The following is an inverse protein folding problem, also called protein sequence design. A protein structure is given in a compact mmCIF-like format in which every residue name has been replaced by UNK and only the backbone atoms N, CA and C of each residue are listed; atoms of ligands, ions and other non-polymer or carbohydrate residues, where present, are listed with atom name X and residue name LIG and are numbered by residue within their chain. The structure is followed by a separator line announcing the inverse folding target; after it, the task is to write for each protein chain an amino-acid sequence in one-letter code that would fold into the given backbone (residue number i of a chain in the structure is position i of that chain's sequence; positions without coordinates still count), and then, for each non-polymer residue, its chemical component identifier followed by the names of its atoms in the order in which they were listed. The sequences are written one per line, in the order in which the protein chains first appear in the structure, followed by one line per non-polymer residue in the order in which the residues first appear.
data_IF_246931159703
#
_entry.id   IF_246931159703
#
_cell.length_a   1.000
_cell.length_b   1.000
_cell.length_c   1.000
_cell.angle_alpha   90.00
_cell.angle_beta   90.00
_cell.angle_gamma   90.00
#
_symmetry.space_group_name_H-M   'P 1'
#
loop_
_entity.id
_entity.type
_entity.pdbx_description
1 polymer ?
#
# COMPACT_ATOMS: atom_id res chain seq x y z
N UNK A 1 46.57 -14.55 1.80
CA UNK A 1 45.48 -14.50 2.88
C UNK A 1 44.26 -13.67 2.52
N UNK A 2 44.62 -12.95 1.69
CA UNK A 2 43.53 -11.84 0.97
C UNK A 2 42.80 -12.30 0.03
N UNK A 3 43.15 -13.61 -1.30
CA UNK A 3 42.41 -14.12 -1.64
C UNK A 3 40.98 -14.55 -1.25
N UNK A 4 41.48 -15.62 -0.03
CA UNK A 4 40.73 -16.61 0.74
C UNK A 4 39.15 -15.82 0.78
N UNK A 5 39.09 -14.60 1.61
CA UNK A 5 38.05 -13.77 1.88
C UNK A 5 37.43 -13.19 0.86
N UNK A 6 38.08 -12.73 -0.09
CA UNK A 6 37.07 -11.99 -1.40
C UNK A 6 36.59 -13.14 -2.24
N UNK A 7 36.82 -14.66 -1.88
CA UNK A 7 36.46 -15.39 -2.86
C UNK A 7 35.12 -16.07 -1.88
N UNK A 8 35.13 -16.08 -0.59
CA UNK A 8 34.36 -16.67 0.69
C UNK A 8 32.87 -15.88 0.68
N UNK A 9 33.56 -14.67 0.48
CA UNK A 9 32.31 -13.31 0.44
C UNK A 9 31.45 -13.24 -1.01
N UNK A 10 32.17 -13.50 -2.20
CA UNK A 10 31.25 -13.75 -3.57
C UNK A 10 30.74 -15.29 -3.61
N UNK A 11 31.14 -16.25 -2.61
CA UNK A 11 30.51 -17.25 -2.99
C UNK A 11 29.06 -16.81 -2.08
N UNK A 12 29.28 -16.27 -0.67
CA UNK A 12 28.32 -16.22 0.27
C UNK A 12 26.89 -14.92 -0.76
N UNK A 13 27.64 -14.03 -1.28
CA UNK A 13 26.16 -13.22 -1.76
C UNK A 13 26.30 -13.86 -3.20
N UNK A 14 26.08 -15.08 -3.76
CA UNK A 14 25.81 -15.32 -4.38
C UNK A 14 24.63 -16.93 -4.47
N UNK A 15 24.64 -17.19 -2.99
CA UNK A 15 23.77 -18.70 -2.27
C UNK A 15 23.36 -18.38 -1.75
N UNK A 16 23.16 -16.70 -0.94
CA UNK A 16 22.03 -16.44 0.32
C UNK A 16 21.60 -15.09 0.35
N UNK A 17 20.59 -14.69 0.91
CA UNK A 17 20.01 -13.37 0.98
C UNK A 17 20.46 -12.86 2.44
N UNK A 18 21.28 -11.83 2.07
CA UNK A 18 21.96 -11.49 3.26
C UNK A 18 20.86 -10.12 3.52
N UNK A 19 19.81 -9.98 3.67
CA UNK A 19 18.27 -9.31 4.05
C UNK A 19 17.78 -10.23 5.47
N UNK A 20 18.02 -11.77 4.86
CA UNK A 20 16.91 -12.36 5.67
C UNK A 20 17.67 -13.68 6.14
N UNK A 21 18.98 -13.91 5.43
CA UNK A 21 19.75 -15.20 5.90
C UNK A 21 21.10 -14.83 6.34
N UNK A 22 21.59 -16.14 7.07
CA UNK A 22 23.48 -15.75 7.31
C UNK A 22 24.14 -16.90 6.41
N UNK A 23 24.99 -16.73 5.89
CA UNK A 23 26.03 -17.68 5.27
C UNK A 23 27.04 -17.57 5.93
N UNK A 24 27.69 -19.26 6.67
CA UNK A 24 29.19 -19.28 6.96
C UNK A 24 29.56 -19.97 5.89
N UNK A 25 31.08 -20.22 6.00
CA UNK A 25 31.46 -20.81 4.61
C UNK A 25 33.14 -21.24 5.68
N UNK A 26 32.79 -22.52 5.57
CA UNK A 26 33.92 -23.30 6.72
C UNK A 26 34.46 -24.33 6.09
N UNK A 27 36.08 -24.44 6.19
CA UNK A 27 36.92 -25.76 5.54
C UNK A 27 36.41 -27.04 5.95
N UNK A 28 36.30 -27.78 4.87
CA UNK A 28 35.82 -29.31 5.12
C UNK A 28 36.61 -30.11 6.14
N UNK A 29 38.11 -29.66 6.52
CA UNK A 29 38.79 -30.42 7.82
C UNK A 29 38.19 -29.60 9.70
N UNK A 30 37.66 -28.74 9.21
CA UNK A 30 36.94 -28.27 10.62
C UNK A 30 35.49 -29.00 10.37
N UNK A 31 34.45 -28.77 9.80
CA UNK A 31 33.30 -30.26 9.91
C UNK A 31 34.00 -31.78 10.21
N UNK A 32 34.67 -32.16 9.86
CA UNK A 32 34.80 -33.68 9.98
C UNK A 32 35.43 -33.56 11.73
N UNK A 33 36.28 -32.28 11.86
CA UNK A 33 36.35 -32.72 13.40
C UNK A 33 35.02 -32.11 14.60
N UNK A 34 34.05 -32.41 13.66
CA UNK A 34 32.40 -31.66 14.70
C UNK A 34 32.38 -30.36 14.74
N UNK A 35 33.56 -29.83 14.56
CA UNK A 35 33.36 -27.81 15.13
C UNK A 35 32.43 -27.25 13.83
N UNK A 36 31.16 -27.78 13.97
CA UNK A 36 30.29 -26.24 12.87
C UNK A 36 30.61 -25.06 13.32
N UNK A 37 30.36 -24.02 12.98
CA UNK A 37 30.31 -22.33 13.19
C UNK A 37 29.10 -22.43 13.95
N UNK A 38 28.78 -21.99 14.97
CA UNK A 38 27.73 -21.37 15.61
C UNK A 38 27.17 -20.40 14.53
N UNK A 39 26.40 -20.56 13.62
CA UNK A 39 25.04 -19.19 13.46
C UNK A 39 24.63 -18.89 14.55
N UNK A 40 24.52 -17.96 15.51
CA UNK A 40 24.16 -17.67 16.59
C UNK A 40 23.13 -16.92 16.06
N UNK A 41 21.78 -16.78 17.04
CA UNK A 41 20.42 -15.73 16.36
C UNK A 41 21.31 -14.66 16.32
N UNK A 42 20.88 -13.88 15.40
CA UNK A 42 21.61 -12.39 15.44
C UNK A 42 20.63 -11.36 16.33
N UNK A 43 21.74 -11.07 17.53
CA UNK A 43 21.49 -9.83 17.84
C UNK A 43 20.45 -9.03 17.24
N UNK A 44 19.14 -8.83 17.40
CA UNK A 44 18.98 -7.46 17.35
C UNK A 44 18.89 -6.32 18.13
N UNK A 45 19.32 -5.55 17.26
CA UNK A 45 19.99 -4.26 18.28
C UNK A 45 18.41 -3.57 17.99
N UNK A 46 17.80 -3.37 19.42
CA UNK A 46 16.62 -2.73 19.29
C UNK A 46 17.00 -1.55 18.90
N UNK A 47 16.28 -1.19 17.46
CA UNK A 47 16.47 0.38 17.19
C UNK A 47 15.99 1.25 18.71
N UNK A 48 16.46 2.41 18.53
CA UNK A 48 16.32 3.82 20.09
C UNK A 48 14.62 3.37 19.35
N UNK A 49 14.28 3.68 20.70
CA UNK A 49 12.33 4.42 20.77
C UNK A 49 12.30 5.44 20.16
N UNK A 50 11.93 5.51 18.55
CA UNK A 50 11.69 7.30 18.29
C UNK A 50 10.42 7.87 19.23
N UNK A 51 10.33 8.87 19.65
CA UNK A 51 9.22 9.06 20.31
C UNK A 51 8.44 9.81 18.83
N UNK A 52 6.91 9.93 19.19
CA UNK A 52 6.41 10.45 17.94
C UNK A 52 6.49 12.30 18.43
N UNK A 53 6.76 12.76 16.82
CA UNK A 53 7.07 14.30 17.25
C UNK A 53 5.16 14.89 17.29
N UNK A 54 5.53 15.79 18.12
CA UNK A 54 4.13 16.74 18.37
C UNK A 54 3.80 18.01 16.95
N UNK A 55 2.95 17.73 16.09
CA UNK A 55 2.73 18.92 15.26
C UNK A 55 1.19 19.86 15.73
N UNK A 56 1.90 20.75 15.75
CA UNK A 56 1.29 22.02 16.10
C UNK A 56 0.34 22.71 14.62
N UNK A 57 -0.74 22.14 14.88
CA UNK A 57 -1.99 22.65 13.90
C UNK A 57 -2.33 24.10 14.76
N UNK A 58 -2.09 24.53 15.27
CA UNK A 58 -2.34 25.98 16.12
C UNK A 58 -2.05 27.05 14.81
N UNK A 59 -1.94 27.15 13.63
CA UNK A 59 -1.47 27.83 12.44
C UNK A 59 -2.40 28.39 11.17
N UNK A 60 -2.13 28.85 10.04
CA UNK A 60 -2.61 29.61 9.18
C UNK A 60 -2.83 28.39 8.64
N UNK A 61 -3.96 29.00 7.57
CA UNK A 61 -4.42 28.44 6.66
C UNK A 61 -3.16 27.91 5.28
N UNK A 62 -2.17 28.82 5.20
CA UNK A 62 -1.64 28.43 4.36
C UNK A 62 0.14 27.54 4.84
N UNK A 63 0.24 27.77 6.11
CA UNK A 63 0.97 26.62 6.76
C UNK A 63 0.50 25.25 7.23
N UNK A 64 -0.54 25.44 7.34
CA UNK A 64 -1.43 23.76 7.45
C UNK A 64 -1.60 23.29 5.89
N UNK A 65 -1.48 24.21 4.69
CA UNK A 65 -1.26 22.87 3.85
C UNK A 65 -0.01 22.79 3.34
N UNK A 66 1.06 23.49 4.39
CA UNK A 66 2.50 23.70 3.84
C UNK A 66 2.60 22.21 5.36
N UNK A 67 2.39 21.89 6.23
CA UNK A 67 2.01 20.62 6.96
C UNK A 67 1.89 19.24 5.87
N UNK A 68 0.82 20.00 5.27
CA UNK A 68 0.01 18.32 4.31
C UNK A 68 1.16 17.45 3.26
N UNK A 69 1.89 19.00 2.83
CA UNK A 69 2.43 18.78 1.74
C UNK A 69 3.98 18.59 2.14
N UNK A 70 4.73 18.67 3.04
CA UNK A 70 5.52 18.85 4.01
C UNK A 70 6.08 17.11 4.34
N UNK A 71 4.93 16.46 5.00
CA UNK A 71 4.18 15.44 5.76
C UNK A 71 3.86 14.13 4.70
N UNK A 72 3.86 14.77 3.37
CA UNK A 72 3.25 13.81 2.46
C UNK A 72 2.09 13.06 2.61
N UNK A 73 1.32 14.43 2.80
CA UNK A 73 -0.69 13.55 4.07
C UNK A 73 -1.17 13.26 2.69
N UNK A 74 -0.95 14.45 1.65
CA UNK A 74 -2.33 14.33 0.53
C UNK A 74 -3.56 15.16 1.28
N UNK A 75 -3.87 15.80 1.88
CA UNK A 75 -4.63 16.50 2.80
C UNK A 75 -5.06 17.84 2.55
N UNK A 76 -6.58 17.93 2.08
CA UNK A 76 -6.52 19.67 1.49
C UNK A 76 -6.56 20.14 2.60
N UNK A 77 -6.99 21.20 2.42
CA UNK A 77 -7.46 22.22 3.27
C UNK A 77 -8.49 22.13 4.40
N UNK A 78 -9.56 21.84 3.47
CA UNK A 78 -11.06 21.22 4.49
C UNK A 78 -10.51 20.25 5.21
N UNK A 79 -9.75 19.43 5.14
CA UNK A 79 -9.61 18.14 5.49
C UNK A 79 -8.29 18.42 6.85
N UNK A 80 -7.76 19.11 6.56
CA UNK A 80 -6.52 20.03 7.34
C UNK A 80 -7.27 20.58 8.20
N UNK A 81 -8.27 21.16 7.96
CA UNK A 81 -9.31 22.30 9.36
C UNK A 81 -10.13 21.54 9.72
N UNK A 82 -10.89 20.55 9.67
CA UNK A 82 -11.62 19.48 10.19
C UNK A 82 -10.77 18.97 11.31
N UNK A 83 -9.52 18.17 11.09
CA UNK A 83 -8.42 17.51 12.08
C UNK A 83 -8.40 18.91 13.14
N UNK A 84 -8.01 19.88 11.99
CA UNK A 84 -7.61 21.45 13.51
C UNK A 84 -8.98 21.23 14.53
N UNK A 85 -9.47 21.65 14.25
CA UNK A 85 -11.13 21.45 14.67
C UNK A 85 -11.56 20.45 15.58
N UNK A 86 -11.12 19.56 15.39
CA UNK A 86 -10.93 18.26 16.59
C UNK A 86 -10.13 17.79 17.19
N UNK A 87 -8.91 18.40 17.44
CA UNK A 87 -7.74 18.94 18.16
C UNK A 87 -7.90 20.17 19.30
N UNK A 88 -9.05 21.01 18.42
CA UNK A 88 -9.87 21.92 19.53
C UNK A 88 -10.96 21.92 19.84
N UNK A 89 -11.49 20.80 20.43
CA UNK A 89 -12.47 20.05 20.72
C UNK A 89 -12.08 20.02 21.90
N UNK A 90 -12.87 20.73 23.49
CA UNK A 90 -12.90 20.57 24.95
C UNK A 90 -12.96 18.66 25.21
N UNK A 91 -13.57 18.19 24.86
CA UNK A 91 -14.01 16.39 25.48
C UNK A 91 -12.43 16.05 24.95
N UNK A 92 -12.10 16.11 23.46
CA UNK A 92 -10.82 15.19 23.12
C UNK A 92 -9.68 16.17 23.59
N UNK A 93 -9.69 17.14 23.91
CA UNK A 93 -8.50 17.75 24.49
C UNK A 93 -8.59 16.89 26.28
N UNK A 94 -9.26 16.98 27.41
CA UNK A 94 -9.71 16.51 27.90
C UNK A 94 -9.47 14.56 28.21
N UNK A 95 -10.29 13.86 27.14
CA UNK A 95 -9.21 12.90 26.62
C UNK A 95 -8.16 12.29 26.40
N UNK A 96 -7.40 13.47 25.70
CA UNK A 96 -6.05 13.15 25.49
C UNK A 96 -5.20 13.41 26.85
N UNK A 97 -5.69 14.41 27.37
CA UNK A 97 -4.48 14.78 28.88
C UNK A 97 -4.81 13.46 29.72
N UNK A 98 -5.77 12.98 29.76
CA UNK A 98 -5.96 11.49 30.88
C UNK A 98 -4.95 10.56 30.17
N UNK A 99 -4.61 10.60 28.49
CA UNK A 99 -3.97 9.64 28.41
C UNK A 99 -2.29 10.19 28.15
N UNK A 100 -2.01 10.96 28.90
CA UNK A 100 -0.44 11.93 28.90
C UNK A 100 -0.37 12.04 27.31
N UNK A 101 -1.42 12.28 26.42
CA UNK A 101 -0.88 12.35 25.23
C UNK A 101 -1.02 14.27 24.85
N UNK A 102 -0.32 15.10 23.74
CA UNK A 102 -0.53 16.47 23.50
C UNK A 102 -1.97 16.51 23.19
N UNK A 103 -2.13 17.38 24.34
CA UNK A 103 -3.61 17.90 24.54
C UNK A 103 -4.25 18.57 23.16
N UNK A 104 -4.14 19.26 22.66
CA UNK A 104 -4.16 20.47 21.85
C UNK A 104 -3.52 19.98 20.25
N UNK A 105 -2.81 19.43 20.12
CA UNK A 105 -2.07 19.02 19.00
C UNK A 105 -2.05 17.05 18.77
N UNK A 106 -1.60 16.64 17.15
CA UNK A 106 -1.56 15.50 17.11
C UNK A 106 -0.07 15.28 16.86
N UNK A 107 0.34 13.84 17.11
CA UNK A 107 1.81 13.16 17.12
C UNK A 107 1.23 13.35 15.44
N UNK A 108 2.55 13.13 14.65
CA UNK A 108 3.32 13.00 13.40
C UNK A 108 2.27 11.68 13.08
N UNK A 109 2.58 10.28 13.89
CA UNK A 109 1.57 9.17 13.84
C UNK A 109 0.52 9.26 13.56
N UNK A 110 -0.57 10.04 14.80
CA UNK A 110 -1.37 10.01 14.63
C UNK A 110 -2.13 10.83 12.91
N UNK A 111 -1.49 11.81 12.60
CA UNK A 111 -2.27 12.50 11.56
C UNK A 111 -1.27 12.05 10.14
N UNK A 112 -0.05 10.92 10.26
CA UNK A 112 -0.05 9.95 9.09
C UNK A 112 -1.71 9.02 9.19
N UNK A 113 -1.99 8.02 10.82
CA UNK A 113 -2.94 7.64 10.47
C UNK A 113 -4.22 8.12 9.94
N UNK A 114 -4.51 9.41 9.87
CA UNK A 114 -5.68 9.97 9.59
C UNK A 114 -5.76 10.49 8.09
N UNK A 115 -4.35 10.77 7.58
CA UNK A 115 -4.32 10.97 6.37
C UNK A 115 -4.18 9.81 5.43
N UNK A 116 -3.51 8.15 5.95
CA UNK A 116 -3.90 7.49 5.34
C UNK A 116 -5.41 6.79 5.17
N UNK A 117 -6.23 6.62 6.56
CA UNK A 117 -7.57 6.42 6.45
C UNK A 117 -8.23 7.06 5.35
N UNK A 118 -8.05 8.59 5.35
CA UNK A 118 -8.91 9.41 4.22
C UNK A 118 -8.13 9.25 3.06
N UNK A 119 -7.44 8.64 2.74
CA UNK A 119 -6.93 8.74 1.62
C UNK A 119 -7.92 8.02 0.34
N UNK A 120 -7.52 8.64 -0.52
CA UNK A 120 -8.22 7.91 -2.12
C UNK A 120 -8.46 6.46 -2.13
N UNK A 121 -6.88 5.77 -2.02
CA UNK A 121 -6.80 4.36 -1.64
C UNK A 121 -7.80 3.63 -0.54
N UNK A 122 -7.80 4.11 0.57
CA UNK A 122 -8.67 3.68 1.83
C UNK A 122 -10.27 4.05 2.03
N UNK A 123 -10.44 5.20 1.36
CA UNK A 123 -11.88 6.22 1.46
C UNK A 123 -12.19 6.23 0.09
N UNK A 124 -11.80 6.24 -0.83
CA UNK A 124 -12.01 6.17 -2.94
C UNK A 124 -13.30 7.56 -2.08
N UNK A 125 -12.25 8.69 -1.92
CA UNK A 125 -12.61 10.32 -2.05
C UNK A 125 -13.40 10.50 -3.35
N UNK A 126 -13.12 10.59 -4.75
CA UNK A 126 -13.38 10.81 -5.60
C UNK A 126 -14.47 10.22 -5.80
N UNK A 127 -14.43 8.92 -6.30
CA UNK A 127 -15.03 7.71 -6.47
C UNK A 127 -16.27 7.75 -5.76
N UNK A 128 -16.28 7.95 -4.32
CA UNK A 128 -17.24 7.74 -3.38
C UNK A 128 -18.23 9.30 -3.13
N UNK A 129 -17.52 10.39 -4.08
CA UNK A 129 -18.39 11.66 -3.61
C UNK A 129 -19.24 11.60 -4.53
N UNK A 130 -20.36 12.77 -3.90
CA UNK A 130 -21.29 13.48 -4.87
C UNK A 130 -21.18 13.77 -5.31
N UNK A 131 -20.95 13.90 -6.84
CA UNK A 131 -20.45 15.00 -7.98
C UNK A 131 -21.90 15.70 -8.47
N UNK A 132 -21.57 16.89 -8.51
CA UNK A 132 -22.26 17.98 -9.75
C UNK A 132 -21.88 17.76 -10.86
N UNK A 133 -22.10 17.60 -11.78
CA UNK A 133 -21.55 17.23 -13.32
C UNK A 133 -22.50 18.43 -14.34
N UNK A 134 -21.93 19.17 -14.75
CA UNK A 134 -22.14 20.28 -16.15
C UNK A 134 -21.58 20.19 -17.45
N UNK A 135 -22.53 19.85 -18.13
CA UNK A 135 -21.93 19.81 -19.60
C UNK A 135 -22.07 21.18 -20.29
N UNK A 136 -21.10 21.77 -20.39
CA UNK A 136 -21.20 23.33 -20.76
C UNK A 136 -21.76 23.21 -22.70
N UNK A 137 -20.98 21.79 -22.69
CA UNK A 137 -21.69 21.53 -24.52
C UNK A 137 -23.32 21.28 -24.73
N UNK A 138 -23.53 20.18 -24.03
CA UNK A 138 -24.96 19.71 -24.41
C UNK A 138 -26.02 20.48 -23.57
N UNK A 139 -25.44 20.95 -22.51
CA UNK A 139 -26.48 21.82 -21.35
C UNK A 139 -27.31 20.78 -20.73
N UNK A 140 -26.00 19.17 -20.16
CA UNK A 140 -26.66 18.56 -19.35
C UNK A 140 -26.33 18.88 -17.93
N UNK A 141 -27.23 19.12 -16.94
CA UNK A 141 -26.60 19.19 -15.81
C UNK A 141 -27.13 18.07 -14.52
N UNK A 142 -26.58 16.98 -13.73
CA UNK A 142 -26.43 15.94 -13.66
C UNK A 142 -25.83 15.70 -12.23
N UNK A 143 -26.68 15.30 -11.00
CA UNK A 143 -26.02 14.77 -9.99
C UNK A 143 -25.31 13.38 -9.77
N UNK A 144 -24.22 13.04 -9.80
CA UNK A 144 -23.48 11.53 -9.84
C UNK A 144 -23.42 11.18 -8.24
N UNK A 145 -23.86 10.22 -7.60
CA UNK A 145 -24.07 10.17 -5.90
C UNK A 145 -22.98 8.72 -5.96
N UNK A 146 -21.91 8.82 -6.09
CA UNK A 146 -20.57 7.56 -6.21
C UNK A 146 -20.42 7.47 -7.58
N UNK A 147 -19.22 7.61 -8.14
CA UNK A 147 -19.09 6.94 -9.65
C UNK A 147 -19.01 5.57 -9.87
N UNK A 148 -18.40 5.42 -8.84
CA UNK A 148 -18.01 3.76 -8.45
C UNK A 148 -19.57 2.94 -7.92
N UNK A 149 -20.43 3.76 -7.27
CA UNK A 149 -21.52 2.69 -7.64
C UNK A 149 -22.96 3.28 -8.83
N UNK A 150 -23.02 4.07 -9.24
CA UNK A 150 -23.16 4.44 -9.95
C UNK A 150 -23.04 3.86 -11.42
N UNK A 151 -21.65 4.17 -12.05
CA UNK A 151 -21.28 3.72 -13.46
C UNK A 151 -20.74 2.14 -13.37
N UNK A 152 -19.84 1.86 -12.66
CA UNK A 152 -19.15 0.37 -12.00
C UNK A 152 -20.90 -0.87 -11.19
N UNK A 153 -20.30 -0.40 -10.37
CA UNK A 153 -21.41 -1.45 -9.56
C UNK A 153 -23.17 -1.75 -9.93
N UNK A 154 -23.72 -0.57 -9.66
CA UNK A 154 -24.78 -0.76 -10.28
C UNK A 154 -25.10 -1.81 -11.90
N UNK A 155 -24.14 -1.10 -12.73
CA UNK A 155 -24.07 -1.85 -14.21
C UNK A 155 -24.07 -3.73 -14.57
N UNK A 156 -22.77 -3.84 -13.61
CA UNK A 156 -22.82 -5.21 -13.28
C UNK A 156 -23.70 -5.47 -12.13
N UNK A 157 -24.14 -5.32 -11.36
CA UNK A 157 -25.84 -6.18 -10.86
C UNK A 157 -26.43 -6.22 -11.78
N UNK A 158 -27.12 -5.34 -12.57
CA UNK A 158 -28.12 -5.31 -13.70
C UNK A 158 -27.49 -6.28 -14.64
N UNK A 159 -26.56 -6.27 -15.02
CA UNK A 159 -25.75 -7.48 -15.86
C UNK A 159 -26.23 -8.92 -15.09
N UNK A 160 -26.02 -9.03 -13.72
CA UNK A 160 -25.91 -10.18 -12.81
C UNK A 160 -27.26 -10.93 -13.06
N UNK A 161 -28.28 -10.21 -12.90
CA UNK A 161 -29.83 -10.23 -12.95
C UNK A 161 -30.43 -11.12 -14.63
N UNK A 162 -29.43 -10.66 -15.51
CA UNK A 162 -29.83 -11.30 -16.90
C UNK A 162 -29.10 -12.29 -17.31
N UNK A 163 -27.80 -12.99 -16.38
CA UNK A 163 -26.81 -13.53 -17.04
C UNK A 163 -26.42 -14.34 -15.77
N UNK A 164 -26.50 -15.82 -16.11
CA UNK A 164 -26.10 -16.61 -14.88
C UNK A 164 -24.93 -17.27 -14.52
N UNK A 165 -23.90 -16.91 -15.43
CA UNK A 165 -21.91 -16.89 -15.58
C UNK A 165 -21.45 -15.97 -14.34
N UNK A 166 -22.51 -14.71 -13.82
CA UNK A 166 -21.36 -14.15 -13.06
C UNK A 166 -21.78 -14.73 -11.55
N UNK A 167 -21.22 -15.76 -10.75
CA UNK A 167 -21.08 -16.02 -9.24
C UNK A 167 -20.62 -15.38 -8.35
N UNK A 168 -19.63 -14.61 -8.14
CA UNK A 168 -19.07 -13.42 -7.53
C UNK A 168 -18.79 -12.37 -7.58
N UNK A 169 -19.13 -11.23 -7.76
CA UNK A 169 -18.96 -9.82 -7.88
C UNK A 169 -18.84 -9.22 -6.47
N UNK A 170 -17.85 -7.98 -6.33
CA UNK A 170 -17.84 -6.88 -4.66
C UNK A 170 -17.81 -7.91 -3.40
N UNK A 171 -17.44 -8.86 -3.45
CA UNK A 171 -17.96 -9.48 -2.67
C UNK A 171 -16.37 -10.41 -1.84
N UNK A 172 -16.04 -11.17 -2.66
CA UNK A 172 -14.10 -11.68 -2.21
C UNK A 172 -13.15 -11.19 -2.73
N UNK A 173 -12.48 -11.58 -2.87
CA UNK A 173 -10.61 -10.88 -2.98
C UNK A 173 -10.57 -10.71 -4.27
N UNK A 174 -11.28 -11.68 -5.21
CA UNK A 174 -11.65 -11.24 -6.98
C UNK A 174 -13.08 -11.86 -7.37
N UNK A 175 -13.04 -11.22 -8.76
CA UNK A 175 -14.22 -11.59 -9.32
C UNK A 175 -14.27 -13.13 -9.78
N UNK A 176 -15.24 -13.76 -9.76
CA UNK A 176 -15.54 -15.59 -9.89
C UNK A 176 -16.59 -15.30 -11.22
N UNK A 177 -16.24 -15.90 -12.30
CA UNK A 177 -17.42 -16.50 -13.23
C UNK A 177 -17.51 -18.02 -13.28
N UNK A 178 -18.83 -18.71 -13.80
CA UNK A 178 -18.75 -19.65 -14.04
C UNK A 178 -18.20 -20.18 -15.62
N UNK A 179 -16.80 -20.90 -16.12
CA UNK A 179 -16.37 -21.43 -17.22
C UNK A 179 -17.43 -22.63 -17.87
N UNK A 180 -17.44 -23.69 -17.00
CA UNK A 180 -18.40 -24.59 -17.50
C UNK A 180 -18.91 -25.46 -16.04
N UNK A 181 -19.51 -26.33 -16.42
CA UNK A 181 -20.04 -27.58 -15.23
C UNK A 181 -19.02 -27.85 -13.93
N UNK A 182 -17.42 -27.89 -14.13
CA UNK A 182 -16.67 -28.22 -13.43
C UNK A 182 -15.88 -27.15 -12.79
N UNK A 183 -16.01 -26.09 -13.43
CA UNK A 183 -14.99 -25.04 -13.14
C UNK A 183 -15.61 -23.78 -13.38
N UNK A 184 -14.71 -22.43 -12.30
CA UNK A 184 -15.02 -21.30 -12.04
C UNK A 184 -13.64 -20.38 -12.69
N UNK A 185 -13.91 -19.61 -13.36
CA UNK A 185 -12.69 -18.78 -13.24
C UNK A 185 -12.45 -17.50 -12.58
N UNK A 186 -11.32 -17.18 -11.53
CA UNK A 186 -11.39 -15.97 -10.73
C UNK A 186 -10.44 -15.10 -11.76
N UNK A 187 -11.12 -13.81 -11.52
CA UNK A 187 -10.10 -12.19 -12.19
C UNK A 187 -9.93 -11.61 -11.18
N UNK A 188 -8.80 -10.81 -10.95
CA UNK A 188 -8.35 -10.00 -10.50
C UNK A 188 -7.65 -8.92 -11.03
N UNK A 189 -7.51 -7.86 -11.32
CA UNK A 189 -6.41 -6.44 -11.73
C UNK A 189 -6.34 -5.55 -10.50
N UNK A 190 -5.37 -5.21 -10.66
CA UNK A 190 -4.84 -4.47 -9.35
C UNK A 190 -3.62 -3.49 -10.03
N UNK A 191 -3.38 -2.00 -9.45
CA UNK A 191 -2.67 -1.30 -9.97
C UNK A 191 -1.74 -1.25 -8.49
N UNK A 192 -0.18 -0.88 -9.19
CA UNK A 192 1.07 -0.61 -8.17
C UNK A 192 1.90 0.39 -8.36
N UNK A 193 1.26 1.69 -9.18
CA UNK A 193 2.04 2.73 -9.80
C UNK A 193 2.70 3.50 -8.80
N UNK A 194 2.15 3.89 -7.34
CA UNK A 194 3.20 3.94 -6.10
C UNK A 194 4.49 3.86 -6.29
N UNK A 195 4.02 2.78 -5.65
CA UNK A 195 5.27 1.93 -5.01
C UNK A 195 6.38 1.61 -6.14
N UNK A 196 5.88 1.46 -7.42
CA UNK A 196 7.04 1.31 -8.50
C UNK A 196 7.32 2.28 -9.21
N UNK A 197 6.83 3.76 -8.44
CA UNK A 197 7.70 4.59 -8.80
C UNK A 197 8.58 4.87 -7.72
N UNK A 198 8.51 4.45 -6.87
CA UNK A 198 9.49 4.80 -5.62
C UNK A 198 10.38 3.97 -5.78
N UNK A 199 10.18 2.59 -5.98
CA UNK A 199 11.07 1.73 -6.61
C UNK A 199 10.85 0.33 -7.44
N UNK A 200 10.84 0.46 -8.68
CA UNK A 200 10.55 -0.24 -9.64
C UNK A 200 10.72 -1.23 -9.69
N UNK A 201 11.80 -1.81 -8.80
CA UNK A 201 11.88 -3.58 -9.00
C UNK A 201 10.71 -4.33 -7.55
N UNK A 202 11.21 -3.77 -6.36
CA UNK A 202 10.40 -3.97 -5.59
C UNK A 202 9.00 -3.25 -5.35
N UNK A 203 8.41 -2.95 -5.70
CA UNK A 203 6.99 -2.33 -6.23
C UNK A 203 6.36 -3.46 -7.29
N UNK A 204 6.66 -3.43 -8.30
CA UNK A 204 6.58 -4.47 -9.26
C UNK A 204 6.33 -5.86 -8.66
N UNK A 205 7.32 -6.26 -8.42
CA UNK A 205 7.25 -7.72 -7.29
C UNK A 205 6.27 -7.80 -6.41
N UNK A 206 5.57 -6.45 -5.11
CA UNK A 206 4.69 -6.51 -4.71
C UNK A 206 3.27 -6.54 -4.71
N UNK A 207 3.05 -5.59 -6.73
CA UNK A 207 2.09 -5.95 -7.33
C UNK A 207 1.70 -7.08 -7.82
N UNK A 208 2.55 -7.98 -8.28
CA UNK A 208 2.25 -9.37 -8.59
C UNK A 208 2.08 -10.52 -7.45
N UNK A 209 2.22 -10.00 -6.63
CA UNK A 209 2.13 -11.20 -5.55
C UNK A 209 0.88 -10.22 -4.54
N UNK A 210 0.27 -9.00 -4.34
CA UNK A 210 -0.53 -8.64 -4.12
C UNK A 210 -2.02 -9.19 -5.20
N UNK A 211 -1.75 -9.13 -6.65
CA UNK A 211 -3.11 -10.08 -7.63
C UNK A 211 -2.92 -11.59 -7.51
N UNK A 212 -1.49 -12.41 -7.17
CA UNK A 212 -1.29 -13.55 -6.59
C UNK A 212 -2.52 -14.10 -5.38
N UNK A 213 -2.12 -13.12 -4.54
CA UNK A 213 -2.61 -13.06 -3.05
C UNK A 213 -4.20 -13.29 -3.17
N UNK A 214 -5.11 -12.13 -4.03
CA UNK A 214 -6.52 -12.35 -4.18
C UNK A 214 -6.85 -13.57 -5.12
N UNK A 215 -5.94 -14.17 -5.49
CA UNK A 215 -6.50 -15.06 -6.51
C UNK A 215 -6.84 -16.62 -5.01
N UNK A 216 -5.63 -16.88 -4.51
CA UNK A 216 -5.38 -17.73 -3.66
C UNK A 216 -6.27 -17.52 -2.53
N UNK A 217 -6.69 -16.53 -2.00
CA UNK A 217 -7.58 -16.05 -0.72
C UNK A 217 -8.76 -15.63 -0.91
N UNK A 218 -9.37 -16.07 -2.99
CA UNK A 218 -10.65 -16.15 -3.18
C UNK A 218 -10.85 -17.26 -2.88
N UNK A 219 -12.63 -17.37 -1.62
CA UNK A 219 -13.39 -18.90 -1.98
C UNK A 219 -12.32 -19.82 -0.52
N UNK A 220 -12.70 -20.75 -1.35
CA UNK A 220 -11.95 -21.76 -0.39
C UNK A 220 -9.98 -22.10 -0.60
N UNK A 221 -10.11 -21.27 -2.01
CA UNK A 221 -8.50 -21.05 -2.32
C UNK A 221 -8.48 -21.50 -4.20
N UNK A 222 -8.44 -20.43 -4.94
CA UNK A 222 -8.36 -20.68 -6.13
C UNK A 222 -6.72 -20.71 -6.59
N UNK A 223 -6.79 -22.01 -7.47
CA UNK A 223 -5.15 -21.60 -8.00
C UNK A 223 -4.77 -20.59 -9.43
N UNK A 224 -3.79 -20.49 -8.81
CA UNK A 224 -3.38 -19.12 -10.20
C UNK A 224 -3.12 -19.95 -11.28
N UNK A 225 -3.57 -19.79 -12.51
CA UNK A 225 -3.20 -20.22 -13.81
C UNK A 225 -2.48 -19.40 -14.98
N UNK A 226 -2.45 -18.13 -14.80
CA UNK A 226 -2.12 -17.07 -15.76
C UNK A 226 -1.76 -15.70 -15.38
N UNK A 227 -0.74 -14.78 -15.13
CA UNK A 227 -0.33 -13.68 -14.84
C UNK A 227 -0.40 -12.84 -16.04
N UNK A 228 -0.95 -11.47 -16.22
CA UNK A 228 -0.43 -10.62 -17.29
C UNK A 228 -0.12 -9.00 -16.63
N UNK A 229 1.20 -8.85 -16.81
CA UNK A 229 2.09 -7.77 -16.44
C UNK A 229 2.32 -6.75 -17.23
N UNK A 230 1.69 -5.43 -16.91
CA UNK A 230 1.86 -4.39 -17.70
C UNK A 230 2.41 -3.25 -17.10
N UNK A 231 3.79 -3.46 -17.53
CA UNK A 231 4.61 -2.12 -17.04
C UNK A 231 4.97 -0.83 -17.61
N UNK A 232 4.63 0.29 -17.36
CA UNK A 232 4.82 0.85 -17.92
C UNK A 232 6.47 1.91 -17.29
N UNK A 233 7.27 2.26 -18.54
CA UNK A 233 8.28 2.91 -18.50
C UNK A 233 8.39 3.88 -18.99
N UNK A 234 9.01 5.01 -18.64
CA UNK A 234 9.52 6.28 -19.67
C UNK A 234 10.06 5.99 -20.34
N UNK A 235 10.94 7.16 -21.34
CA UNK A 235 11.65 7.10 -22.71
C UNK A 235 12.86 6.28 -22.49
N UNK A 236 13.31 5.55 -23.40
CA UNK A 236 14.77 4.74 -22.62
C UNK A 236 15.78 5.72 -23.35
N UNK A 237 15.56 6.97 -23.95
CA UNK A 237 16.56 8.34 -24.12
C UNK A 237 16.18 9.32 -22.85
N UNK A 238 15.79 9.24 -21.97
CA UNK A 238 15.57 10.46 -20.66
C UNK A 238 16.49 10.38 -20.54
N UNK A 239 17.03 12.11 -20.86
CA UNK A 239 18.22 12.60 -20.52
C UNK A 239 18.54 13.25 -19.00
N UNK A 240 17.17 13.59 -17.92
CA UNK A 240 17.48 13.87 -17.07
C UNK A 240 17.98 13.00 -15.65
N UNK A 241 17.81 13.27 -14.85
CA UNK A 241 18.11 12.35 -13.62
C UNK A 241 16.84 11.77 -13.27
N UNK A 242 16.88 10.48 -13.23
CA UNK A 242 15.41 9.95 -12.67
C UNK A 242 15.17 10.14 -10.77
N UNK A 243 14.11 9.98 -10.69
CA UNK A 243 13.52 10.25 -9.54
C UNK A 243 14.32 9.77 -8.44
#
# INVERSE_FOLDING_TARGET
GTHSESYNEMVANAIHNPMIERCSISMSQQCKKGDWPSLGFPEIQALPYLQPATVNLEVSDEELLSISEKGLLALNLEEMQAIQRHYRDEDVRLARAKLGLPEASPTDAELECLAQTWSEHCSHKIFAARIHHVDNVTGEDTTINSLFKTHIMQPTLDIQKQVDWLLSIFHDNSGVIAWNEDWSLCIKAETHNSPSALDPYGGAITGIVGVNRDIVGTGLGARPIANTDVFCFGPPDYEKQLP
#
